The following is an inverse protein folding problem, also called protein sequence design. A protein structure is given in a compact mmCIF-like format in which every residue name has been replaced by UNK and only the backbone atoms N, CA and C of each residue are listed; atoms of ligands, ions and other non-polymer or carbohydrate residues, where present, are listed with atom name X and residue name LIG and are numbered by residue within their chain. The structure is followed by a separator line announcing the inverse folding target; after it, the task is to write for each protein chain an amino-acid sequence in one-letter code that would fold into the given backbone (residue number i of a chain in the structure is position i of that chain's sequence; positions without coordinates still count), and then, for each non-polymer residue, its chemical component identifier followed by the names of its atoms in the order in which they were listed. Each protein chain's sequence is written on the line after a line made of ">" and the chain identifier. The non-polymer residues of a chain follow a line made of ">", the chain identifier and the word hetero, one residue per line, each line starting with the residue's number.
data_IF_762191783789
#
_entry.id   IF_762191783789
#
_cell.length_a   1.000
_cell.length_b   1.000
_cell.length_c   1.000
_cell.angle_alpha   90.00
_cell.angle_beta   90.00
_cell.angle_gamma   90.00
#
_symmetry.space_group_name_H-M   'P 1'
#
loop_
_entity.id
_entity.type
_entity.pdbx_description
1 polymer ?
#
# COMPACT_ATOMS: atom_id res chain seq x y z
N UNK A 1 23.44 1.55 45.34
CA UNK A 1 21.56 1.83 45.83
C UNK A 1 21.25 0.95 44.80
N UNK A 2 20.66 -0.34 44.80
CA UNK A 2 20.47 -1.35 44.07
C UNK A 2 18.70 -1.05 43.68
N UNK A 3 18.31 -0.64 42.44
CA UNK A 3 16.70 -0.63 42.66
C UNK A 3 16.09 -2.32 42.10
N UNK A 4 15.28 -2.53 42.99
CA UNK A 4 14.35 -3.57 43.08
C UNK A 4 13.08 -3.18 42.22
N UNK A 5 12.71 -3.61 41.13
CA UNK A 5 11.31 -3.10 40.52
C UNK A 5 10.17 -4.30 40.91
N UNK A 6 8.76 -3.05 41.47
CA UNK A 6 7.90 -4.08 42.00
C UNK A 6 6.86 -4.99 40.83
N UNK A 7 6.88 -5.84 40.58
CA UNK A 7 5.77 -6.60 40.32
C UNK A 7 4.49 -6.65 40.63
N UNK A 8 3.54 -6.16 40.07
CA UNK A 8 2.47 -5.65 39.92
C UNK A 8 1.62 -6.46 38.88
N UNK A 9 0.57 -7.51 38.96
CA UNK A 9 0.16 -8.05 37.79
C UNK A 9 -0.89 -7.06 36.93
N UNK A 10 -0.41 -6.73 35.44
CA UNK A 10 -0.91 -6.38 34.46
C UNK A 10 -2.36 -6.60 34.32
N UNK A 11 -3.42 -5.88 35.11
CA UNK A 11 -4.97 -6.50 34.22
C UNK A 11 -4.96 -5.46 33.11
N UNK A 12 -5.27 -6.45 32.41
CA UNK A 12 -5.24 -5.68 30.64
C UNK A 12 -6.54 -6.58 30.58
N UNK A 13 -7.59 -5.60 30.76
CA UNK A 13 -9.03 -5.96 30.21
C UNK A 13 -8.96 -5.88 29.02
N UNK A 14 -9.30 -7.13 27.96
CA UNK A 14 -9.44 -6.72 26.71
C UNK A 14 -10.90 -7.03 26.43
N UNK A 15 -11.63 -6.15 26.19
CA UNK A 15 -13.24 -6.37 25.26
C UNK A 15 -12.86 -7.49 23.97
N UNK A 16 -13.15 -8.53 23.77
CA UNK A 16 -13.28 -8.95 22.43
C UNK A 16 -14.15 -7.68 21.18
N UNK A 17 -13.43 -8.11 20.15
CA UNK A 17 -14.27 -7.07 19.43
C UNK A 17 -15.59 -7.54 18.68
N UNK A 18 -16.34 -8.98 19.05
CA UNK A 18 -17.37 -9.04 19.50
C UNK A 18 -18.69 -8.29 20.22
N UNK A 19 -17.91 -7.37 20.96
CA UNK A 19 -18.55 -6.78 22.17
C UNK A 19 -19.05 -5.46 21.71
N UNK A 20 -18.14 -4.89 20.43
CA UNK A 20 -18.10 -3.44 19.59
C UNK A 20 -19.89 -3.42 18.76
N UNK A 21 -20.64 -2.57 19.31
CA UNK A 21 -22.01 -2.59 18.22
C UNK A 21 -21.78 -1.66 16.76
N UNK A 22 -20.61 -0.88 16.47
CA UNK A 22 -20.34 -1.04 15.27
C UNK A 22 -18.58 -0.65 15.29
N UNK A 23 -17.80 -1.88 14.87
CA UNK A 23 -16.24 -2.20 14.75
C UNK A 23 -15.87 -0.82 13.45
N UNK A 24 -15.04 0.00 13.64
CA UNK A 24 -13.89 0.30 11.78
C UNK A 24 -13.90 -1.05 11.07
N UNK A 25 -14.14 -0.74 10.41
CA UNK A 25 -13.36 -2.00 9.00
C UNK A 25 -11.81 -2.16 9.11
N UNK A 26 -11.95 -3.44 9.14
CA UNK A 26 -10.05 -3.23 9.14
C UNK A 26 -9.35 -3.08 7.88
N UNK A 27 -8.45 -1.97 7.50
CA UNK A 27 -7.72 -1.75 6.89
C UNK A 27 -6.76 -2.42 6.00
N UNK A 28 -6.96 -3.56 5.47
CA UNK A 28 -5.66 -4.17 4.48
C UNK A 28 -4.91 -4.09 3.44
N UNK A 29 -3.54 -4.11 3.45
CA UNK A 29 -2.87 -3.72 2.48
C UNK A 29 -1.97 -4.98 1.80
N UNK A 30 -1.75 -4.54 0.71
CA UNK A 30 -0.82 -5.44 -0.02
C UNK A 30 0.07 -4.90 -0.94
N UNK A 31 1.16 -5.49 -0.49
CA UNK A 31 2.34 -4.84 -1.49
C UNK A 31 2.51 -6.57 -2.06
N UNK A 32 2.93 -5.96 -3.73
CA UNK A 32 3.29 -6.76 -4.72
C UNK A 32 4.88 -6.63 -5.20
N UNK A 33 5.46 -7.19 -5.95
CA UNK A 33 6.26 -6.68 -6.75
C UNK A 33 7.62 -7.82 -7.48
N UNK A 34 7.83 -7.72 -8.17
CA UNK A 34 9.14 -8.33 -9.13
C UNK A 34 9.74 -7.80 -9.74
N UNK A 35 10.87 -7.98 -10.87
CA UNK A 35 12.16 -7.63 -11.71
C UNK A 35 12.17 -8.72 -12.64
N UNK A 36 12.49 -8.54 -13.99
CA UNK A 36 13.59 -7.56 -14.29
C UNK A 36 12.70 -7.57 -16.43
N UNK A 37 12.78 -6.31 -16.94
CA UNK A 37 14.41 -5.71 -17.17
C UNK A 37 13.95 -4.54 -18.18
N UNK A 38 14.54 -3.18 -18.04
CA UNK A 38 14.63 -2.77 -19.54
C UNK A 38 13.07 -1.03 -19.47
N UNK A 39 13.15 -0.09 -19.71
CA UNK A 39 12.27 0.86 -19.72
C UNK A 39 11.03 0.82 -18.82
N UNK A 40 10.96 1.86 -18.04
CA UNK A 40 9.79 2.20 -17.25
C UNK A 40 8.49 1.17 -17.10
N UNK A 41 8.17 -0.16 -17.43
CA UNK A 41 7.34 -1.06 -17.81
C UNK A 41 6.87 -1.30 -16.41
N UNK A 42 4.83 -1.17 -16.65
CA UNK A 42 4.56 -1.59 -15.60
C UNK A 42 5.02 -2.89 -15.01
N UNK A 43 4.64 -2.94 -13.65
CA UNK A 43 5.14 -4.26 -12.64
C UNK A 43 4.62 -5.63 -13.58
N UNK A 44 5.23 -6.30 -14.31
CA UNK A 44 5.13 -7.30 -15.09
C UNK A 44 5.67 -9.01 -13.98
N UNK A 45 4.23 -9.60 -13.53
CA UNK A 45 4.81 -11.07 -12.84
C UNK A 45 4.22 -11.02 -11.41
N UNK A 46 3.77 -11.97 -10.94
CA UNK A 46 3.96 -12.76 -9.51
C UNK A 46 4.32 -11.32 -8.33
N UNK A 47 4.86 -11.77 -7.12
CA UNK A 47 5.21 -11.46 -5.96
C UNK A 47 6.90 -12.27 -6.04
N UNK A 48 7.98 -11.31 -5.58
CA UNK A 48 8.75 -12.26 -5.34
C UNK A 48 9.32 -12.13 -3.93
N UNK A 49 9.40 -13.47 -3.57
CA UNK A 49 10.13 -13.63 -2.04
C UNK A 49 11.64 -13.42 -2.07
N UNK A 50 12.21 -13.76 -3.12
CA UNK A 50 13.68 -13.98 -3.25
C UNK A 50 14.35 -13.20 -4.82
N UNK A 51 15.27 -12.78 -5.00
CA UNK A 51 16.25 -12.41 -6.08
C UNK A 51 17.32 -12.12 -5.65
N UNK A 52 18.50 -11.77 -6.63
CA UNK A 52 19.88 -12.05 -6.96
C UNK A 52 20.65 -10.68 -6.35
N UNK A 53 21.95 -10.73 -5.99
CA UNK A 53 22.09 -9.50 -5.89
C UNK A 53 22.64 -9.27 -6.82
N UNK A 54 22.57 -7.18 -7.47
CA UNK A 54 22.74 -6.24 -7.85
C UNK A 54 21.58 -6.07 -9.03
N UNK A 55 20.55 -7.35 -8.91
CA UNK A 55 19.07 -6.66 -9.43
C UNK A 55 18.30 -5.67 -9.04
N UNK A 56 17.77 -4.96 -10.04
CA UNK A 56 16.16 -4.16 -10.20
C UNK A 56 15.29 -4.52 -9.91
N UNK A 57 14.74 -4.21 -8.53
CA UNK A 57 13.48 -4.93 -8.56
C UNK A 57 12.14 -3.56 -8.64
N UNK A 58 11.06 -3.76 -8.78
CA UNK A 58 10.12 -3.01 -8.39
C UNK A 58 8.81 -3.24 -7.24
N UNK A 59 9.31 -2.28 -6.14
CA UNK A 59 7.89 -2.49 -5.15
C UNK A 59 6.82 -1.76 -5.75
N UNK A 60 6.09 -2.76 -5.63
CA UNK A 60 4.58 -2.04 -5.79
C UNK A 60 3.73 -2.46 -4.55
N UNK A 61 2.84 -0.68 -4.61
CA UNK A 61 2.03 -1.14 -3.58
C UNK A 61 0.71 -0.50 -3.78
N UNK A 62 -0.50 -1.38 -3.50
CA UNK A 62 -1.91 -1.30 -4.05
C UNK A 62 -2.50 -0.57 -2.46
N UNK A 63 -3.38 0.23 -3.07
CA UNK A 63 -4.33 1.22 -2.11
C UNK A 63 -5.59 1.14 -2.34
N UNK A 64 -5.95 0.94 -1.56
CA UNK A 64 -7.76 0.77 -2.16
C UNK A 64 -8.25 1.35 -0.92
N UNK A 65 -9.02 2.62 -0.99
CA UNK A 65 -10.40 3.09 0.09
C UNK A 65 -11.29 3.18 -0.59
N UNK A 66 -12.37 2.89 0.21
CA UNK A 66 -13.91 3.38 -0.29
C UNK A 66 -13.95 4.81 -0.66
N UNK A 67 -13.64 5.34 0.57
CA UNK A 67 -13.79 7.26 0.47
C UNK A 67 -12.77 7.76 0.12
N UNK A 68 -13.15 8.97 -0.89
CA UNK A 68 -11.98 10.09 -1.22
C UNK A 68 -11.77 10.60 0.53
N UNK A 69 -10.04 10.01 0.11
CA UNK A 69 -9.13 11.09 1.80
C UNK A 69 -8.66 12.00 0.99
N UNK A 70 -8.37 13.39 2.21
CA UNK A 70 -7.42 14.52 2.24
C UNK A 70 -6.45 14.10 2.73
N UNK A 71 -5.11 14.69 2.36
CA UNK A 71 -3.60 14.78 3.05
C UNK A 71 -3.07 13.51 2.99
N UNK A 72 -3.34 12.47 2.75
CA UNK A 72 -2.74 10.91 2.56
C UNK A 72 -1.45 11.10 2.57
N UNK A 73 -0.48 9.80 3.48
CA UNK A 73 1.11 9.54 3.27
C UNK A 73 0.75 8.01 3.05
N UNK A 74 1.62 7.82 2.51
CA UNK A 74 1.81 6.12 2.25
C UNK A 74 3.46 6.10 2.61
N UNK A 75 3.89 5.12 3.79
CA UNK A 75 5.47 5.29 4.15
C UNK A 75 5.33 3.62 3.58
N UNK A 76 6.21 3.68 2.87
CA UNK A 76 7.13 1.91 2.66
C UNK A 76 8.08 2.01 3.19
N UNK A 77 8.56 1.01 4.07
CA UNK A 77 9.67 0.85 4.85
C UNK A 77 10.34 -0.21 3.59
N UNK A 78 11.97 0.06 4.11
CA UNK A 78 12.85 -0.85 3.28
C UNK A 78 13.36 -1.91 3.36
N UNK A 79 13.66 -3.24 3.08
CA UNK A 79 14.21 -4.35 3.62
C UNK A 79 15.41 -4.02 4.11
N UNK A 80 16.32 -4.49 4.86
CA UNK A 80 17.83 -4.18 5.00
C UNK A 80 18.94 -4.52 3.49
N UNK A 81 18.01 -5.34 2.61
CA UNK A 81 19.02 -5.93 1.50
C UNK A 81 18.57 -5.11 0.46
N UNK A 82 17.39 -4.20 0.52
CA UNK A 82 17.23 -3.40 -0.78
C UNK A 82 17.07 -1.65 -0.36
N UNK A 83 17.85 -1.12 -1.93
CA UNK A 83 18.47 0.45 -1.44
C UNK A 83 17.28 0.70 -2.51
N UNK A 84 16.47 1.81 -2.23
CA UNK A 84 15.61 2.12 -3.04
C UNK A 84 16.09 3.67 -3.58
N UNK A 85 15.38 3.14 -5.03
CA UNK A 85 16.41 4.42 -6.04
C UNK A 85 15.24 5.40 -6.27
N UNK A 86 16.31 6.79 -5.97
CA UNK A 86 15.43 7.85 -5.97
C UNK A 86 15.49 8.37 -7.78
N UNK A 87 14.43 8.80 -8.01
CA UNK A 87 13.76 9.06 -9.48
C UNK A 87 14.65 10.13 -10.14
N UNK A 88 14.94 11.42 -9.08
CA UNK A 88 15.41 12.47 -9.41
C UNK A 88 17.03 12.44 -10.00
N UNK A 89 17.24 11.64 -9.14
CA UNK A 89 18.97 11.44 -9.15
C UNK A 89 18.91 10.42 -10.41
N UNK A 90 18.49 9.11 -11.42
CA UNK A 90 18.94 8.34 -11.75
C UNK A 90 18.65 8.64 -12.98
N UNK A 91 18.33 9.81 -13.20
CA UNK A 91 18.37 10.57 -14.92
C UNK A 91 17.16 10.36 -15.44
N UNK A 92 16.08 9.40 -15.12
CA UNK A 92 14.51 9.53 -15.03
C UNK A 92 14.17 10.80 -14.85
N UNK A 93 13.31 11.69 -16.27
CA UNK A 93 12.16 12.69 -16.47
C UNK A 93 11.23 11.70 -15.40
N UNK A 94 11.21 12.53 -14.15
CA UNK A 94 10.23 13.05 -13.41
C UNK A 94 9.23 12.04 -12.76
N UNK A 95 8.99 12.36 -11.22
CA UNK A 95 8.19 11.43 -10.66
C UNK A 95 7.11 10.52 -11.51
N UNK A 96 6.44 9.68 -10.43
CA UNK A 96 5.51 8.45 -11.22
C UNK A 96 4.51 9.02 -11.99
N UNK A 97 4.15 10.14 -12.19
CA UNK A 97 3.25 10.98 -12.70
C UNK A 97 3.78 11.92 -13.92
N UNK A 98 5.00 11.99 -14.56
CA UNK A 98 5.75 12.82 -15.57
C UNK A 98 5.52 12.72 -16.91
N UNK A 99 5.48 10.98 -16.86
CA UNK A 99 5.27 10.38 -18.30
C UNK A 99 3.47 10.44 -18.81
N UNK A 100 2.79 11.62 -17.91
CA UNK A 100 1.55 12.10 -18.82
C UNK A 100 1.75 13.82 -19.45
N UNK A 101 2.56 13.82 -19.19
CA UNK A 101 3.07 15.65 -18.96
C UNK A 101 3.90 15.85 -20.63
N UNK A 102 4.36 14.93 -21.10
CA UNK A 102 5.69 14.62 -22.55
C UNK A 102 4.63 14.22 -24.13
N UNK A 103 3.27 14.06 -23.70
CA UNK A 103 2.28 14.59 -24.81
C UNK A 103 1.53 15.09 -25.20
N UNK A 104 2.46 16.52 -25.23
CA UNK A 104 2.38 17.81 -25.92
C UNK A 104 1.32 18.58 -26.16
N UNK A 105 0.27 18.03 -25.24
CA UNK A 105 -1.31 19.12 -25.19
C UNK A 105 -1.04 20.34 -24.18
N UNK A 106 -0.65 21.45 -24.30
CA UNK A 106 -1.06 22.58 -23.80
C UNK A 106 -2.19 23.14 -23.30
N UNK A 107 -2.94 22.11 -23.12
CA UNK A 107 -4.52 22.35 -22.37
C UNK A 107 -4.75 21.73 -21.58
N UNK A 108 -4.04 20.99 -20.78
CA UNK A 108 -5.02 20.84 -19.11
C UNK A 108 -4.15 21.20 -17.92
N UNK A 109 -4.55 22.32 -18.02
CA UNK A 109 -4.20 23.35 -16.72
C UNK A 109 -5.09 22.42 -15.33
N UNK A 110 -6.01 21.29 -15.43
CA UNK A 110 -6.03 20.85 -14.61
C UNK A 110 -5.00 19.86 -13.35
N UNK A 111 -4.84 19.83 -12.13
CA UNK A 111 -4.61 19.79 -11.32
C UNK A 111 -4.21 18.39 -11.31
N UNK A 112 -3.39 17.58 -12.03
CA UNK A 112 -2.91 16.17 -11.88
C UNK A 112 -2.65 15.84 -10.22
N UNK A 113 -3.55 15.12 -9.83
CA UNK A 113 -3.45 15.01 -7.70
C UNK A 113 -1.97 13.86 -8.39
N UNK A 114 -0.94 14.22 -8.53
CA UNK A 114 0.35 13.76 -8.15
C UNK A 114 0.97 13.60 -6.92
N UNK A 115 1.60 12.16 -6.37
CA UNK A 115 1.68 12.39 -4.86
C UNK A 115 3.36 12.68 -5.07
N UNK A 116 3.74 13.76 -3.70
CA UNK A 116 5.36 14.14 -3.78
C UNK A 116 6.00 13.19 -3.20
N UNK A 117 7.13 12.23 -3.62
CA UNK A 117 7.55 11.11 -3.66
C UNK A 117 9.07 11.87 -2.28
N UNK A 118 9.40 11.40 -1.20
CA UNK A 118 10.54 11.44 -0.83
C UNK A 118 11.43 10.35 -0.61
N UNK A 119 12.22 10.07 -1.09
CA UNK A 119 13.52 8.16 -0.83
C UNK A 119 14.19 8.73 0.16
N UNK A 120 14.26 7.75 1.40
CA UNK A 120 15.37 7.71 2.53
C UNK A 120 15.91 6.53 2.46
N UNK A 121 17.15 6.54 3.13
CA UNK A 121 17.57 4.97 2.83
C UNK A 121 16.45 3.71 3.46
N UNK A 122 16.11 4.06 4.09
CA UNK A 122 15.36 3.27 5.17
C UNK A 122 14.03 2.91 4.95
N UNK A 123 13.68 4.13 3.77
CA UNK A 123 12.12 4.59 3.87
C UNK A 123 11.69 5.09 2.54
N UNK A 124 10.73 4.92 2.10
CA UNK A 124 10.01 5.75 0.59
C UNK A 124 8.99 5.97 1.19
N UNK A 125 8.48 7.32 0.68
CA UNK A 125 7.43 7.72 1.82
C UNK A 125 6.49 8.82 0.26
N UNK A 126 5.30 8.31 -0.09
CA UNK A 126 4.48 9.24 -0.70
C UNK A 126 3.49 10.02 -0.16
N UNK A 127 3.45 11.18 -0.49
CA UNK A 127 2.52 12.31 -0.09
C UNK A 127 1.38 12.29 -0.97
N UNK A 128 0.12 12.40 -0.70
CA UNK A 128 -0.81 12.62 -1.64
C UNK A 128 -1.80 14.29 -0.49
N UNK A 129 -2.05 15.27 -1.70
CA UNK A 129 -2.89 16.29 -1.10
C UNK A 129 -4.47 15.73 -1.37
N UNK A 130 -4.79 14.82 -2.18
CA UNK A 130 -5.88 14.42 -2.15
C UNK A 130 -5.61 12.93 -2.50
N UNK A 131 -6.84 12.11 -2.41
CA UNK A 131 -6.61 10.50 -2.55
C UNK A 131 -8.29 10.06 -3.20
N UNK A 132 -8.29 10.07 -4.27
CA UNK A 132 -9.67 9.88 -4.93
C UNK A 132 -10.41 8.38 -4.07
N UNK A 133 -11.16 7.91 -3.60
CA UNK A 133 -12.03 6.62 -3.56
C UNK A 133 -11.60 5.88 -5.06
N UNK A 134 -11.11 4.77 -4.69
CA UNK A 134 -10.67 3.79 -5.48
C UNK A 134 -9.71 3.03 -5.23
N UNK A 135 -9.07 2.34 -6.23
CA UNK A 135 -7.29 1.61 -6.20
C UNK A 135 -6.46 2.55 -6.73
N UNK A 136 -5.48 2.23 -6.28
CA UNK A 136 -4.34 3.30 -6.54
C UNK A 136 -3.06 2.27 -6.63
N UNK A 137 -2.30 2.37 -7.26
CA UNK A 137 -1.00 1.31 -7.67
C UNK A 137 0.01 2.23 -7.71
N UNK A 138 1.21 2.40 -6.92
CA UNK A 138 2.13 3.01 -6.38
C UNK A 138 3.32 1.59 -6.68
N UNK A 139 4.17 2.12 -7.82
CA UNK A 139 5.60 1.34 -8.02
C UNK A 139 7.05 2.34 -7.97
N UNK A 140 7.92 2.20 -7.25
CA UNK A 140 9.20 2.02 -6.89
C UNK A 140 10.20 1.66 -6.98
N UNK A 141 11.66 1.69 -7.46
CA UNK A 141 12.98 1.22 -7.79
C UNK A 141 13.48 1.27 -6.58
N UNK A 142 13.80 -0.27 -6.63
CA UNK A 142 14.86 -0.87 -5.43
C UNK A 142 16.37 -1.31 -6.10
N UNK A 143 17.22 -1.77 -5.59
CA UNK A 143 17.94 -2.33 -5.60
C UNK A 143 18.25 -3.81 -4.69
N UNK A 144 18.44 -4.53 -5.24
CA UNK A 144 19.14 -5.42 -3.99
C UNK A 144 20.67 -5.54 -3.64
N UNK A 145 21.12 -4.59 -2.96
CA UNK A 145 22.23 -4.23 -2.50
C UNK A 145 22.90 -5.28 -1.28
N UNK A 146 22.39 -5.89 -0.82
CA UNK A 146 23.12 -6.69 -0.10
C UNK A 146 22.47 -7.96 0.75
N UNK A 147 23.51 -9.01 -0.21
CA UNK A 147 22.77 -10.56 0.18
C UNK A 147 22.21 -10.88 1.72
N UNK A 148 20.95 -11.62 2.17
CA UNK A 148 20.70 -12.26 3.14
C UNK A 148 19.42 -12.35 3.00
N UNK A 149 18.75 -12.99 4.51
CA UNK A 149 17.28 -13.33 4.52
C UNK A 149 16.98 -12.01 5.48
N UNK A 150 16.27 -11.16 4.92
CA UNK A 150 15.24 -9.64 5.44
C UNK A 150 13.99 -9.63 6.04
N UNK A 151 13.63 -9.35 6.97
CA UNK A 151 12.31 -9.08 7.26
C UNK A 151 11.67 -7.73 6.07
N UNK A 152 10.56 -8.19 5.74
CA UNK A 152 10.08 -7.38 4.96
C UNK A 152 8.65 -6.52 5.91
N UNK A 153 9.09 -5.64 6.37
CA UNK A 153 8.22 -4.40 7.02
C UNK A 153 6.74 -4.10 6.16
N UNK A 154 5.91 -3.74 6.95
CA UNK A 154 4.60 -4.08 6.68
C UNK A 154 4.37 -1.93 6.02
N UNK A 155 4.17 -1.76 4.88
CA UNK A 155 3.74 -0.62 3.93
C UNK A 155 2.66 -0.13 4.74
N UNK A 156 2.88 1.10 5.15
CA UNK A 156 1.39 1.81 5.76
C UNK A 156 0.88 3.24 5.10
N UNK A 157 -0.02 3.17 5.08
CA UNK A 157 -1.10 4.33 4.64
C UNK A 157 -1.52 4.68 5.62
N UNK A 158 -1.55 5.74 6.07
CA UNK A 158 -2.59 7.07 7.19
C UNK A 158 -3.12 8.02 6.62
N UNK A 159 -4.06 9.23 6.88
CA UNK A 159 -4.65 9.92 6.34
C UNK A 159 -3.51 11.16 7.97
N UNK A 160 -3.21 12.04 7.30
CA UNK A 160 -2.16 13.38 8.42
C UNK A 160 -2.98 13.96 9.16
N UNK A 161 -4.34 14.25 8.66
CA UNK A 161 -5.63 15.11 9.64
C UNK A 161 -6.47 13.61 10.52
N UNK A 162 -6.20 12.76 10.42
CA UNK A 162 -7.30 11.81 10.96
C UNK A 162 -6.40 10.25 10.79
N UNK A 163 -4.97 10.25 12.12
CA UNK A 163 -3.98 9.23 11.66
C UNK A 163 -4.77 8.14 12.40
N UNK A 164 -6.25 7.31 12.82
CA UNK A 164 -6.86 6.83 13.19
C UNK A 164 -7.02 6.31 11.55
N UNK A 165 -7.29 7.16 10.57
CA UNK A 165 -7.96 6.35 9.36
C UNK A 165 -6.64 5.42 8.85
N UNK A 166 -6.53 4.44 8.74
CA UNK A 166 -5.15 3.88 9.04
C UNK A 166 -4.95 2.26 8.41
N UNK A 167 -3.84 2.00 8.08
CA UNK A 167 -3.66 0.64 7.96
C UNK A 167 -2.36 0.12 7.11
N UNK A 168 -1.86 -0.94 7.32
CA UNK A 168 -0.45 -1.13 7.22
C UNK A 168 -0.83 -2.89 6.11
N UNK A 169 -0.05 -3.21 5.87
CA UNK A 169 0.04 -4.37 4.66
C UNK A 169 0.51 -5.78 5.07
N UNK A 170 0.40 -6.70 4.17
CA UNK A 170 1.01 -7.72 5.05
C UNK A 170 2.47 -7.46 5.37
N UNK A 171 3.22 -7.91 6.47
CA UNK A 171 4.43 -8.24 6.86
C UNK A 171 5.19 -10.00 6.16
N UNK A 172 5.90 -9.63 5.89
CA UNK A 172 6.86 -11.12 5.12
C UNK A 172 8.59 -11.03 5.15
N UNK A 173 9.00 -11.70 4.08
CA UNK A 173 10.35 -11.96 4.72
C UNK A 173 10.97 -12.01 2.95
N UNK A 174 11.55 -10.93 2.75
CA UNK A 174 12.56 -10.96 1.56
C UNK A 174 13.92 -11.33 1.55
N UNK A 175 14.56 -12.39 0.50
CA UNK A 175 15.71 -12.78 0.31
C UNK A 175 16.45 -12.35 -0.69
N UNK A 176 17.85 -11.81 -0.43
CA UNK A 176 18.37 -11.22 -1.68
C UNK A 176 19.61 -12.58 -1.74
N UNK A 177 19.52 -13.48 -2.53
CA UNK A 177 20.92 -14.49 -2.72
C UNK A 177 21.80 -13.91 -3.51
N UNK A 178 22.97 -14.49 -3.23
CA UNK A 178 24.18 -14.27 -3.93
C UNK A 178 25.08 -15.73 -4.53
N UNK A 179 25.40 -15.59 -5.25
CA UNK A 179 25.69 -17.16 -5.95
C UNK A 179 25.47 -17.52 -7.53
N UNK A 180 26.33 -18.51 -7.97
CA UNK A 180 25.77 -19.64 -9.46
C UNK A 180 24.63 -20.54 -8.90
N UNK A 181 23.05 -20.29 -9.15
CA UNK A 181 21.91 -20.69 -8.68
C UNK A 181 21.05 -19.99 -8.24
N UNK A 182 20.77 -18.94 -8.02
CA UNK A 182 20.22 -17.59 -7.44
C UNK A 182 19.38 -17.30 -8.20
N UNK A 183 18.09 -17.93 -8.39
CA UNK A 183 17.28 -17.87 -9.20
C UNK A 183 15.79 -16.66 -8.33
N UNK A 184 15.09 -15.80 -9.42
CA UNK A 184 13.78 -14.96 -8.68
C UNK A 184 13.38 -15.96 -8.21
N UNK A 185 12.37 -16.30 -6.93
CA UNK A 185 11.66 -16.55 -6.41
C UNK A 185 10.31 -16.59 -5.95
N UNK A 186 9.24 -16.89 -6.81
CA UNK A 186 7.67 -16.10 -6.48
C UNK A 186 7.11 -16.41 -5.25
N UNK A 187 6.72 -15.46 -4.35
CA UNK A 187 6.16 -15.63 -3.01
C UNK A 187 4.41 -15.83 -3.26
N UNK A 188 3.77 -16.23 -3.42
CA UNK A 188 2.26 -16.27 -2.74
C UNK A 188 1.69 -14.66 -2.95
N UNK A 189 0.83 -14.46 -4.04
CA UNK A 189 0.28 -13.30 -4.06
C UNK A 189 -0.77 -12.72 -2.89
N UNK A 190 -0.66 -11.78 -2.15
CA UNK A 190 -1.86 -11.60 -1.33
C UNK A 190 -2.85 -11.22 -2.32
N UNK A 191 -4.26 -11.97 -1.94
CA UNK A 191 -5.25 -11.62 -2.19
C UNK A 191 -5.74 -9.97 -2.90
N UNK A 192 -5.87 -9.54 -3.84
CA UNK A 192 -5.92 -8.06 -4.28
C UNK A 192 -7.76 -7.71 -3.79
N UNK A 193 -7.75 -6.55 -2.71
CA UNK A 193 -8.78 -5.98 -2.96
C UNK A 193 -10.07 -6.07 -3.70
N UNK A 194 -11.33 -6.18 -3.30
CA UNK A 194 -12.11 -6.25 -4.78
C UNK A 194 -12.98 -4.81 -4.47
N UNK A 195 -12.95 -4.10 -5.59
CA UNK A 195 -13.47 -3.04 -5.56
C UNK A 195 -14.89 -2.95 -5.64
N UNK A 196 -16.32 -2.17 -4.30
CA UNK A 196 -17.62 -2.75 -4.64
C UNK A 196 -17.99 -1.88 -5.98
N UNK A 197 -19.05 -2.65 -6.34
CA UNK A 197 -19.81 -1.92 -7.19
C UNK A 197 -20.54 -0.60 -7.26
N UNK A 198 -20.06 0.53 -7.78
CA UNK A 198 -21.02 2.24 -7.98
C UNK A 198 -20.43 2.75 -6.47
N UNK A 199 -19.27 2.18 -6.02
CA UNK A 199 -18.85 2.62 -4.37
C UNK A 199 -20.24 2.91 -3.20
N UNK A 200 -21.01 1.31 -3.27
CA UNK A 200 -21.94 1.66 -2.38
C UNK A 200 -23.46 3.09 -2.20
N UNK A 201 -23.14 3.63 -3.59
CA UNK A 201 -23.83 4.86 -3.69
C UNK A 201 -23.87 6.04 -2.83
N UNK A 202 -22.59 5.70 -1.70
CA UNK A 202 -22.73 6.36 -0.54
C UNK A 202 -23.30 6.13 0.40
N UNK A 203 -24.47 4.97 0.17
CA UNK A 203 -25.21 4.43 1.07
C UNK A 203 -25.30 3.35 1.62
N UNK A 204 -24.20 2.99 1.90
CA UNK A 204 -23.49 1.90 2.54
C UNK A 204 -22.24 1.85 2.50
N UNK A 205 -21.81 0.83 3.60
CA UNK A 205 -20.30 0.04 3.32
C UNK A 205 -19.98 -0.78 2.78
N UNK A 206 -18.74 -0.40 1.95
CA UNK A 206 -18.13 -1.39 1.32
C UNK A 206 -17.22 -2.63 2.00
N UNK A 207 -17.25 -3.79 1.82
CA UNK A 207 -16.72 -5.22 2.34
C UNK A 207 -15.38 -5.53 0.92
N UNK A 208 -14.25 -5.06 1.17
CA UNK A 208 -13.64 -5.21 0.33
C UNK A 208 -12.70 -6.69 -0.09
N UNK A 209 -12.74 -7.64 1.14
CA UNK A 209 -12.73 -8.65 0.64
C UNK A 209 -13.33 -9.69 -0.06
N UNK A 210 -15.03 -9.31 0.04
CA UNK A 210 -15.84 -9.88 -0.55
C UNK A 210 -16.47 -9.34 -1.94
N UNK A 211 -15.86 -8.25 -1.76
CA UNK A 211 -16.63 -6.80 -3.08
C UNK A 211 -18.21 -6.47 -3.01
N UNK A 212 -18.55 -6.86 -2.00
CA UNK A 212 -20.01 -7.06 -1.67
C UNK A 212 -20.25 -5.25 -1.02
N UNK A 213 -21.72 -5.09 -1.04
CA UNK A 213 -22.20 -3.47 -0.17
C UNK A 213 -22.69 -4.07 0.97
N UNK A 214 -22.73 -3.37 2.04
CA UNK A 214 -23.81 -3.42 3.28
C UNK A 214 -24.48 -2.24 3.82
N UNK A 215 -25.82 -2.25 2.93
CA UNK A 215 -26.56 -1.35 2.92
C UNK A 215 -27.18 -0.64 4.25
N UNK A 216 -26.95 1.03 4.23
CA UNK A 216 -27.41 1.08 5.79
C UNK A 216 -29.35 1.04 5.92
N UNK A 217 -29.80 1.44 7.26
CA UNK A 217 -31.24 0.51 7.34
C UNK A 217 -31.99 1.76 5.85
N UNK A 218 -32.97 1.80 5.51
CA UNK A 218 -33.55 1.94 4.47
C UNK A 218 -32.77 1.95 2.65
N UNK A 219 -32.18 1.19 3.01
CA UNK A 219 -31.46 1.18 1.37
C UNK A 219 -31.24 -0.43 1.41
N UNK A 220 -31.29 -0.59 -0.25
CA UNK A 220 -31.54 -2.05 -0.64
C UNK A 220 -30.74 -2.07 -1.76
N UNK A 221 -30.69 -3.38 -1.92
CA UNK A 221 -29.60 -3.65 -3.39
C UNK A 221 -28.00 -3.57 -3.84
N UNK A 222 -27.37 -4.16 -4.92
CA UNK A 222 -26.38 -4.57 -4.89
C UNK A 222 -25.16 -3.72 -4.78
N UNK A 223 -25.61 -2.10 -5.10
CA UNK A 223 -24.61 -1.21 -4.29
C UNK A 223 -25.47 -0.30 -3.81
N UNK A 224 -26.64 -0.78 -3.22
CA UNK A 224 -27.36 0.32 -1.83
C UNK A 224 -27.98 1.36 -2.79
N UNK A 225 -28.17 1.28 -4.05
CA UNK A 225 -28.47 2.22 -4.28
C UNK A 225 -30.75 2.46 -4.56
N UNK A 226 -31.10 1.95 -3.98
CA UNK A 226 -31.96 1.84 -4.21
C UNK A 226 -33.07 1.82 -2.71
N UNK A 227 -34.02 2.71 -2.50
CA UNK A 227 -35.19 3.13 -1.20
C UNK A 227 -35.65 1.45 -0.60
N UNK A 228 -35.18 1.10 0.36
CA UNK A 228 -35.99 0.05 1.01
C UNK A 228 -37.11 0.06 0.90
N UNK A 229 -38.24 -0.38 0.56
CA UNK A 229 -39.74 -0.23 0.67
C UNK A 229 -40.15 -0.69 1.65
N UNK A 230 -40.62 -0.26 3.21
CA UNK A 230 -41.20 -0.30 4.34
C UNK A 230 -42.35 -1.25 4.41
#
# INVERSE_FOLDING_TARGET
>A
AEFTSPQSPIVTTTTPWSALASPPAPLEFSAEGQGHTIDFEEPVGEPLAKVPLGSIVIVTVQITTPDSLDATTVRVLMPGGLEPVDPNTAGGSAGICDSLLRDGDSFSSFPINCPDQETLPSAVTFRYDFLDAGTHVLSLRAVAATPGAFGLPPASAFVNSQPELMGLSAAGTFEVCDGEGCEAAAREAPQSPKGCPQDCNGSGLCDLDEGTCLCFEGFEGEACGSLAEA
#
